data_IF_141917221324
#
_entry.id   IF_141917221324
#
_cell.length_a   1.000
_cell.length_b   1.000
_cell.length_c   1.000
_cell.angle_alpha   90.00
_cell.angle_beta   90.00
_cell.angle_gamma   90.00
#
_symmetry.space_group_name_H-M   'P 1'
#
loop_
_entity.id
_entity.type
_entity.pdbx_description
1 polymer ?
#
# COMPACT_ATOMS: atom_id res chain seq x y z
N UNK A 1 -7.44 23.31 -54.45
CA UNK A 1 -7.95 21.90 -55.04
C UNK A 1 -9.19 21.34 -54.39
N UNK A 2 -10.99 22.51 -54.20
CA UNK A 2 -11.86 22.26 -55.16
C UNK A 2 -12.73 21.29 -54.80
N UNK A 3 -13.86 21.15 -54.54
CA UNK A 3 -14.87 22.26 -54.59
C UNK A 3 -16.43 22.00 -53.60
N UNK A 4 -16.75 22.54 -53.33
CA UNK A 4 -17.96 23.01 -53.33
C UNK A 4 -19.22 22.07 -54.44
N UNK A 5 -20.34 22.08 -53.53
CA UNK A 5 -21.55 23.10 -53.63
C UNK A 5 -22.73 22.57 -53.27
N UNK A 6 -23.43 23.27 -52.26
CA UNK A 6 -24.47 23.78 -52.36
C UNK A 6 -25.78 23.63 -53.53
N UNK A 7 -26.85 23.42 -53.13
CA UNK A 7 -27.92 24.01 -53.21
C UNK A 7 -29.39 24.03 -52.85
N UNK A 8 -30.10 24.45 -52.35
CA UNK A 8 -31.27 24.66 -51.62
C UNK A 8 -32.09 25.87 -53.37
N UNK A 9 -33.44 25.69 -53.33
CA UNK A 9 -34.29 25.91 -52.80
C UNK A 9 -35.69 25.48 -53.29
N UNK A 10 -37.08 25.85 -52.50
CA UNK A 10 -38.43 26.17 -52.82
C UNK A 10 -39.38 25.27 -53.49
N UNK A 11 -40.52 25.53 -53.12
CA UNK A 11 -41.58 27.05 -53.23
C UNK A 11 -43.36 26.00 -52.49
N UNK A 12 -43.93 27.04 -52.22
CA UNK A 12 -45.01 26.75 -52.04
C UNK A 12 -45.80 26.93 -53.50
N UNK A 13 -47.13 26.67 -53.56
CA UNK A 13 -48.65 27.73 -53.12
C UNK A 13 -49.23 27.48 -52.60
N UNK A 14 -50.44 27.51 -51.77
CA UNK A 14 -51.34 28.82 -51.69
C UNK A 14 -52.50 28.82 -52.72
N UNK A 15 -53.57 28.53 -52.03
CA UNK A 15 -55.37 28.69 -52.49
C UNK A 15 -56.74 28.26 -52.17
N UNK A 16 -56.96 28.69 -51.65
CA UNK A 16 -58.15 29.43 -51.34
C UNK A 16 -59.90 28.84 -51.45
N UNK A 17 -60.76 28.96 -50.77
CA UNK A 17 -61.96 29.55 -50.54
C UNK A 17 -63.03 28.80 -49.70
N UNK A 18 -64.10 29.55 -49.41
CA UNK A 18 -65.22 30.04 -48.95
C UNK A 18 -66.13 29.81 -48.54
N UNK A 19 -66.55 30.29 -47.14
CA UNK A 19 -67.56 29.87 -46.70
C UNK A 19 -69.10 29.79 -47.06
N UNK A 20 -69.87 29.33 -46.15
CA UNK A 20 -70.75 30.23 -45.75
C UNK A 20 -71.55 30.39 -44.53
N UNK A 21 -71.84 30.98 -43.50
CA UNK A 21 -72.38 31.42 -42.64
C UNK A 21 -74.06 30.86 -42.81
N UNK A 22 -74.68 30.41 -42.07
CA UNK A 22 -75.74 31.24 -41.20
C UNK A 22 -75.58 30.98 -39.05
N UNK A 23 -75.93 31.59 -38.60
CA UNK A 23 -77.07 32.04 -37.21
C UNK A 23 -78.25 31.13 -36.98
N UNK A 24 -78.67 31.31 -35.56
CA UNK A 24 -77.97 30.99 -34.34
C UNK A 24 -79.12 30.31 -33.66
N UNK A 25 -78.87 29.91 -32.35
CA UNK A 25 -79.63 29.11 -31.86
C UNK A 25 -79.01 29.50 -30.14
N UNK A 26 -80.08 29.57 -29.37
CA UNK A 26 -80.09 29.92 -28.02
C UNK A 26 -79.07 29.44 -26.51
N UNK A 27 -79.22 30.14 -25.82
CA UNK A 27 -78.02 29.75 -24.52
C UNK A 27 -78.28 28.49 -23.64
N UNK A 28 -77.05 27.06 -23.38
CA UNK A 28 -77.34 26.52 -22.82
C UNK A 28 -76.16 26.75 -21.84
N UNK A 29 -76.87 26.21 -20.73
CA UNK A 29 -76.52 26.70 -19.17
C UNK A 29 -75.38 26.54 -18.68
N UNK A 30 -74.19 26.52 -18.15
CA UNK A 30 -72.54 26.33 -17.98
C UNK A 30 -72.73 24.82 -17.65
N UNK A 31 -72.14 23.58 -17.61
CA UNK A 31 -71.69 23.09 -17.34
C UNK A 31 -70.52 22.98 -16.88
N UNK A 32 -70.32 22.71 -15.55
CA UNK A 32 -68.72 22.45 -14.15
C UNK A 32 -67.90 21.35 -15.07
N UNK A 33 -66.72 21.92 -14.97
CA UNK A 33 -65.63 21.16 -15.94
C UNK A 33 -65.24 20.16 -14.83
N UNK A 34 -65.85 18.89 -14.93
CA UNK A 34 -65.26 17.70 -14.68
C UNK A 34 -63.40 17.27 -14.71
N UNK A 35 -63.07 17.67 -13.85
CA UNK A 35 -61.43 17.35 -14.21
C UNK A 35 -61.15 16.05 -15.19
N UNK A 36 -60.19 16.27 -16.03
CA UNK A 36 -60.44 15.10 -17.14
C UNK A 36 -59.39 13.98 -16.53
N UNK A 37 -60.05 12.83 -15.87
CA UNK A 37 -59.97 11.34 -15.61
C UNK A 37 -58.08 11.10 -16.31
N UNK A 38 -57.78 11.57 -17.16
CA UNK A 38 -56.80 11.46 -17.68
C UNK A 38 -55.24 12.13 -17.22
N UNK A 39 -55.89 13.67 -16.85
CA UNK A 39 -54.58 14.46 -16.30
C UNK A 39 -53.81 13.54 -14.68
N UNK A 40 -55.37 13.13 -13.91
CA UNK A 40 -55.15 12.63 -12.47
C UNK A 40 -54.10 10.97 -12.78
N UNK A 41 -54.61 10.29 -13.59
CA UNK A 41 -54.08 8.90 -13.80
C UNK A 41 -52.58 9.04 -14.70
N UNK A 42 -52.41 10.52 -15.03
CA UNK A 42 -50.93 10.88 -15.34
C UNK A 42 -50.17 11.15 -14.35
N UNK A 43 -50.48 11.94 -13.52
CA UNK A 43 -50.10 12.63 -12.31
C UNK A 43 -49.83 11.61 -11.07
N UNK A 44 -50.83 10.27 -11.53
CA UNK A 44 -50.84 9.32 -10.61
C UNK A 44 -49.30 8.48 -10.82
N UNK A 45 -49.22 7.87 -12.25
CA UNK A 45 -48.13 7.39 -12.94
C UNK A 45 -46.89 7.56 -12.88
N UNK A 46 -47.01 9.24 -13.01
CA UNK A 46 -45.59 9.57 -12.90
C UNK A 46 -45.26 9.71 -11.01
N UNK A 47 -46.04 9.83 -10.37
CA UNK A 47 -45.87 9.82 -8.73
C UNK A 47 -45.49 8.39 -8.67
N UNK A 48 -45.91 7.55 -8.84
CA UNK A 48 -45.78 5.93 -8.84
C UNK A 48 -44.12 5.88 -9.41
N UNK A 49 -43.97 6.36 -10.34
CA UNK A 49 -42.48 6.20 -11.20
C UNK A 49 -41.70 7.00 -10.52
N UNK A 50 -41.65 8.22 -9.76
CA UNK A 50 -40.69 8.63 -8.52
C UNK A 50 -40.91 8.30 -7.55
N UNK A 51 -42.06 7.66 -7.03
CA UNK A 51 -41.03 6.82 -5.73
C UNK A 51 -40.70 5.64 -5.83
N UNK A 52 -40.89 4.88 -7.06
CA UNK A 52 -40.21 3.62 -7.39
C UNK A 52 -38.88 4.06 -7.66
N UNK A 53 -38.30 5.08 -8.93
CA UNK A 53 -37.22 5.14 -9.06
C UNK A 53 -36.63 5.89 -7.91
N UNK A 54 -37.00 6.63 -7.14
CA UNK A 54 -36.81 7.64 -5.78
C UNK A 54 -36.05 6.66 -5.27
N UNK A 55 -36.84 5.65 -4.47
CA UNK A 55 -37.00 4.69 -3.35
C UNK A 55 -36.03 3.33 -4.07
N UNK A 56 -35.98 2.86 -5.10
CA UNK A 56 -34.66 2.46 -5.43
C UNK A 56 -33.48 2.83 -5.34
N UNK A 57 -33.00 4.10 -6.25
CA UNK A 57 -32.14 4.97 -6.10
C UNK A 57 -31.73 5.14 -4.98
N UNK A 58 -32.41 5.51 -4.06
CA UNK A 58 -31.68 6.27 -2.49
C UNK A 58 -31.96 5.04 -1.73
N UNK A 59 -32.33 4.01 -2.18
CA UNK A 59 -32.03 2.57 -1.23
C UNK A 59 -31.31 2.02 -1.59
N UNK A 60 -30.60 1.86 -3.33
CA UNK A 60 -29.26 1.33 -3.55
C UNK A 60 -27.94 2.03 -3.55
N UNK A 61 -28.26 3.82 -3.29
CA UNK A 61 -27.20 4.36 -2.90
C UNK A 61 -26.70 4.16 -1.40
N UNK A 62 -27.55 3.76 -0.43
CA UNK A 62 -27.70 3.84 0.82
C UNK A 62 -27.04 2.17 1.14
N UNK A 63 -27.19 1.55 0.43
CA UNK A 63 -26.68 0.27 0.60
C UNK A 63 -25.26 0.47 0.32
N UNK A 64 -24.83 1.09 -0.79
CA UNK A 64 -23.64 0.82 -1.72
C UNK A 64 -22.88 2.04 -0.98
N UNK A 65 -23.22 3.10 0.00
CA UNK A 65 -22.53 3.76 0.89
C UNK A 65 -22.46 3.28 2.56
N UNK A 66 -23.41 2.27 2.62
CA UNK A 66 -23.18 1.56 3.74
C UNK A 66 -22.92 0.08 4.22
N UNK A 67 -22.40 -0.44 2.86
CA UNK A 67 -21.79 -1.64 2.45
C UNK A 67 -20.30 -1.31 2.95
N UNK A 68 -19.60 -2.62 3.58
CA UNK A 68 -17.92 -2.66 3.47
C UNK A 68 -17.41 -3.38 2.70
N UNK A 69 -16.20 -2.88 1.73
CA UNK A 69 -15.83 -2.91 0.61
C UNK A 69 -15.49 -4.93 0.46
N UNK A 70 -16.06 -5.52 1.74
CA UNK A 70 -16.01 -6.72 1.60
C UNK A 70 -17.46 -7.31 0.92
N UNK A 71 -18.38 -6.45 1.28
CA UNK A 71 -20.03 -7.01 0.76
C UNK A 71 -20.33 -6.98 -0.52
N UNK A 72 -19.33 -6.06 -1.17
CA UNK A 72 -19.72 -5.72 -2.57
C UNK A 72 -19.55 -6.84 -3.46
N UNK A 73 -20.48 -7.71 -4.00
CA UNK A 73 -19.64 -8.75 -5.45
C UNK A 73 -18.90 -8.12 -6.20
N UNK A 74 -17.53 -8.70 -6.59
CA UNK A 74 -16.68 -8.13 -7.59
C UNK A 74 -15.59 -6.60 -6.74
N UNK A 75 -15.83 -6.51 -5.74
CA UNK A 75 -15.00 -5.49 -4.75
C UNK A 75 -14.62 -6.13 -3.15
N UNK A 76 -14.90 -7.53 -2.92
CA UNK A 76 -14.45 -8.46 -1.92
C UNK A 76 -13.06 -8.74 -2.66
N UNK A 77 -11.76 -8.25 -2.17
CA UNK A 77 -10.62 -8.72 -2.26
C UNK A 77 -10.70 -9.45 -0.92
N UNK A 78 -10.49 -10.58 -1.30
CA UNK A 78 -10.07 -11.44 -0.59
C UNK A 78 -9.62 -11.69 0.35
N UNK A 79 -8.34 -11.70 1.35
CA UNK A 79 -7.60 -11.50 2.26
C UNK A 79 -6.07 -11.90 1.30
N UNK A 80 -5.57 -11.29 1.20
CA UNK A 80 -4.55 -11.63 0.55
C UNK A 80 -3.53 -11.79 1.13
N UNK A 81 -3.07 -11.80 2.38
CA UNK A 81 -2.41 -12.04 3.37
C UNK A 81 -1.58 -11.08 3.76
N UNK A 82 -1.70 -9.67 3.31
CA UNK A 82 -1.18 -8.42 3.87
C UNK A 82 -1.69 -7.98 4.68
N UNK A 83 -0.55 -7.35 5.59
CA UNK A 83 -0.79 -6.32 6.97
C UNK A 83 -1.26 -4.99 6.54
N UNK A 84 -2.23 -4.51 7.35
CA UNK A 84 -2.82 -2.87 6.91
C UNK A 84 -1.84 -2.29 7.77
N UNK A 85 -0.47 -1.57 7.16
CA UNK A 85 0.22 -0.26 7.07
C UNK A 85 -0.53 0.90 7.37
N UNK A 86 -0.03 2.12 8.55
CA UNK A 86 -0.54 3.32 8.06
C UNK A 86 0.14 3.72 6.45
N UNK A 87 -0.61 4.96 5.70
CA UNK A 87 0.06 5.30 4.22
C UNK A 87 1.45 5.83 5.08
N UNK A 88 2.31 5.31 4.35
CA UNK A 88 3.87 5.66 4.40
C UNK A 88 3.68 7.56 4.08
N UNK A 89 4.87 8.40 4.45
CA UNK A 89 5.44 8.96 3.38
C UNK A 89 6.98 9.44 3.98
N UNK A 90 7.59 9.46 3.03
CA UNK A 90 8.80 9.91 2.89
C UNK A 90 8.85 11.24 4.62
N UNK A 91 10.00 11.09 5.25
CA UNK A 91 10.59 12.16 5.91
C UNK A 91 10.85 12.99 5.21
N UNK A 92 10.88 14.77 6.34
CA UNK A 92 11.31 15.71 5.70
C UNK A 92 13.05 15.47 5.61
N UNK A 93 13.52 16.47 5.02
CA UNK A 93 15.02 16.30 5.09
C UNK A 93 15.52 17.62 5.36
N UNK A 94 16.50 17.66 6.31
CA UNK A 94 17.48 18.99 6.42
C UNK A 94 17.56 19.59 5.23
N UNK A 95 17.52 21.41 5.37
CA UNK A 95 17.23 22.17 4.77
C UNK A 95 18.57 22.12 3.33
N UNK A 96 18.24 21.83 2.50
CA UNK A 96 19.38 21.81 1.37
C UNK A 96 20.01 20.65 1.11
N UNK A 97 19.51 19.13 1.89
CA UNK A 97 19.79 18.26 1.87
C UNK A 97 19.46 17.74 1.09
N UNK A 98 20.34 16.67 0.02
CA UNK A 98 19.63 16.08 -0.93
C UNK A 98 19.02 14.33 -0.64
N UNK A 99 18.39 14.01 -1.55
CA UNK A 99 18.16 12.27 -1.52
C UNK A 99 19.64 11.39 -1.59
N UNK A 100 18.96 10.40 -0.73
CA UNK A 100 20.58 9.36 -0.84
C UNK A 100 20.55 8.99 -2.21
N UNK A 101 19.79 8.39 -3.52
CA UNK A 101 20.21 8.17 -4.66
C UNK A 101 19.75 9.24 -5.36
N UNK A 102 20.00 10.73 -5.53
CA UNK A 102 19.98 11.59 -6.24
C UNK A 102 21.44 12.24 -6.53
N UNK A 103 21.40 12.49 -7.87
CA UNK A 103 22.37 13.14 -8.14
C UNK A 103 23.34 14.41 -7.59
N UNK A 104 22.23 15.02 -6.59
CA UNK A 104 23.39 15.81 -6.11
C UNK A 104 23.43 15.40 -4.74
N UNK A 105 23.49 14.09 -4.78
CA UNK A 105 24.25 13.16 -3.11
C UNK A 105 24.96 11.69 -3.94
N UNK A 106 26.17 11.91 -4.38
CA UNK A 106 27.30 10.98 -5.06
C UNK A 106 27.58 10.23 -3.92
N UNK A 107 27.90 10.48 -2.30
CA UNK A 107 27.98 9.69 -1.72
C UNK A 107 26.30 8.64 -1.04
N UNK A 108 25.90 8.87 -1.56
CA UNK A 108 24.66 8.20 -0.91
C UNK A 108 23.90 7.99 0.24
N UNK A 109 24.08 9.29 0.88
CA UNK A 109 23.82 9.30 2.69
C UNK A 109 22.85 9.36 2.70
N UNK A 110 22.02 8.95 4.41
CA UNK A 110 20.79 8.97 4.31
C UNK A 110 20.93 10.42 5.10
N UNK A 111 20.13 11.25 5.22
CA UNK A 111 20.16 12.89 5.44
C UNK A 111 19.15 12.74 6.44
N UNK A 112 18.11 12.25 6.21
CA UNK A 112 16.59 12.17 6.62
C UNK A 112 17.28 11.20 8.28
N UNK A 113 16.10 11.52 9.62
CA UNK A 113 16.59 10.84 11.19
C UNK A 113 16.12 9.15 10.79
N UNK A 114 17.27 8.53 10.90
CA UNK A 114 17.10 7.00 10.95
C UNK A 114 15.90 6.54 11.77
N UNK A 115 15.51 6.68 12.28
CA UNK A 115 14.19 6.74 13.38
C UNK A 115 13.09 6.75 12.45
N UNK A 116 12.51 7.35 11.79
CA UNK A 116 11.53 8.12 11.02
C UNK A 116 11.86 7.60 9.58
N UNK A 117 12.86 6.91 9.30
CA UNK A 117 13.20 5.48 8.01
C UNK A 117 12.44 4.08 8.51
N UNK A 118 12.17 3.70 9.95
CA UNK A 118 11.36 2.47 10.29
C UNK A 118 10.41 2.34 9.89
N UNK A 119 10.37 1.77 8.84
CA UNK A 119 8.62 0.86 8.70
C UNK A 119 7.53 1.23 10.38
N UNK A 120 6.81 1.91 9.98
CA UNK A 120 5.83 1.61 11.11
C UNK A 120 5.40 0.33 11.40
N UNK A 121 4.79 -0.07 12.79
CA UNK A 121 3.83 -0.99 13.11
C UNK A 121 2.49 -1.20 12.40
N UNK A 122 2.16 -2.41 12.00
CA UNK A 122 0.57 -2.67 11.05
C UNK A 122 -0.34 -2.51 12.46
N UNK A 123 -1.59 -1.75 11.42
CA UNK A 123 -2.96 -1.80 12.44
C UNK A 123 -2.95 -3.24 13.19
N UNK A 124 -3.52 -3.36 14.50
CA UNK A 124 -3.84 -4.57 15.33
C UNK A 124 -2.21 -5.71 15.55
N UNK A 125 -1.48 -4.85 15.45
CA UNK A 125 0.24 -5.33 16.16
C UNK A 125 0.31 -4.63 17.96
N UNK A 126 0.95 -5.31 18.62
CA UNK A 126 1.35 -5.01 19.83
C UNK A 126 3.01 -4.78 19.78
N UNK A 127 2.94 -3.32 19.96
CA UNK A 127 4.46 -3.24 19.97
C UNK A 127 5.46 -3.67 21.05
N UNK A 128 6.77 -4.22 20.34
CA UNK A 128 8.08 -4.55 21.30
C UNK A 128 8.45 -3.11 21.84
N UNK A 129 8.25 -3.19 23.21
CA UNK A 129 9.10 -1.68 24.15
C UNK A 129 10.11 -2.07 24.30
N UNK A 130 10.74 -2.61 23.70
CA UNK A 130 12.37 -3.10 23.55
C UNK A 130 12.74 -2.70 22.62
N UNK A 131 11.82 -2.18 21.26
CA UNK A 131 12.00 -2.06 19.92
C UNK A 131 11.15 -0.98 20.11
N UNK A 132 11.05 0.21 20.06
CA UNK A 132 9.91 1.20 20.17
C UNK A 132 10.05 2.25 18.78
N UNK A 133 11.31 1.59 18.10
CA UNK A 133 11.52 2.91 16.99
C UNK A 133 12.54 4.21 17.22
N UNK A 134 12.88 3.39 18.11
CA UNK A 134 14.06 4.52 18.59
C UNK A 134 15.83 3.99 18.48
N UNK A 135 16.70 5.01 19.02
CA UNK A 135 17.64 4.18 19.33
C UNK A 135 17.85 2.85 20.30
N UNK A 136 18.77 2.01 19.67
CA UNK A 136 19.26 0.78 20.46
C UNK A 136 20.60 0.67 20.13
N UNK A 137 21.25 -0.25 21.67
CA UNK A 137 22.62 -0.27 21.71
C UNK A 137 23.13 -1.62 20.63
N UNK A 138 24.70 -1.71 19.99
CA UNK A 138 24.93 -2.30 19.41
C UNK A 138 24.55 -3.84 20.00
N UNK A 139 24.71 -4.13 21.65
CA UNK A 139 24.40 -5.23 22.20
C UNK A 139 23.08 -5.51 21.35
N UNK A 140 21.70 -5.08 21.33
CA UNK A 140 20.93 -5.17 20.90
C UNK A 140 20.82 -6.08 19.34
N UNK A 141 21.66 -5.08 18.59
CA UNK A 141 21.55 -5.95 17.25
C UNK A 141 22.36 -7.36 17.56
N UNK A 142 23.48 -7.68 18.05
CA UNK A 142 24.02 -8.25 18.27
C UNK A 142 23.50 -9.54 18.58
N UNK A 143 22.13 -9.25 19.44
CA UNK A 143 21.56 -10.16 20.57
C UNK A 143 20.83 -10.81 19.28
N UNK A 144 20.77 -10.60 18.11
CA UNK A 144 19.91 -11.39 17.04
C UNK A 144 21.08 -12.70 16.41
N UNK A 145 21.74 -12.32 16.89
CA UNK A 145 23.21 -13.77 16.05
C UNK A 145 23.63 -14.45 17.05
N UNK A 146 23.97 -15.26 16.28
CA UNK A 146 24.15 -16.87 17.56
C UNK A 146 25.57 -16.54 18.77
N UNK A 147 25.15 -16.83 19.77
CA UNK A 147 25.93 -16.33 20.97
C UNK A 147 27.47 -16.18 20.37
N UNK A 148 27.87 -17.89 19.93
CA UNK A 148 29.01 -18.07 19.75
C UNK A 148 29.74 -17.04 18.54
N UNK A 149 29.29 -16.21 17.58
CA UNK A 149 29.00 -15.33 16.59
C UNK A 149 29.19 -13.88 16.63
N UNK A 150 29.20 -13.66 17.89
CA UNK A 150 28.82 -12.12 18.54
C UNK A 150 30.32 -11.32 18.67
N UNK A 151 31.15 -12.38 19.23
CA UNK A 151 32.17 -11.40 19.42
C UNK A 151 32.70 -11.32 18.38
N UNK A 152 32.87 -11.99 16.97
CA UNK A 152 33.55 -11.58 15.96
C UNK A 152 32.88 -10.40 15.41
N UNK A 153 31.35 -10.75 14.95
CA UNK A 153 30.62 -9.50 14.28
C UNK A 153 30.58 -7.98 15.44
N UNK A 154 31.18 -8.21 16.67
CA UNK A 154 31.05 -7.17 17.52
C UNK A 154 32.52 -6.43 16.94
N UNK A 155 33.46 -7.47 16.80
CA UNK A 155 35.25 -6.98 16.52
C UNK A 155 34.46 -6.32 15.01
N UNK A 156 34.03 -6.90 13.94
CA UNK A 156 34.01 -6.04 12.91
C UNK A 156 32.89 -5.01 13.20
N UNK A 157 32.03 -4.84 13.63
CA UNK A 157 31.72 -2.90 14.00
C UNK A 157 32.49 -2.07 15.00
N UNK A 158 33.06 -2.77 15.46
CA UNK A 158 34.43 -1.90 15.90
C UNK A 158 35.36 -1.39 14.78
N UNK A 159 35.96 -2.38 13.93
CA UNK A 159 37.01 -2.18 12.57
C UNK A 159 35.85 -1.39 11.84
N UNK A 160 34.49 -1.31 11.54
CA UNK A 160 33.62 -0.42 10.94
C UNK A 160 32.65 0.09 11.32
N UNK A 161 32.80 1.42 12.57
CA UNK A 161 32.02 1.97 13.54
C UNK A 161 30.31 2.22 12.61
N UNK A 162 29.01 1.70 13.41
CA UNK A 162 28.13 2.02 13.40
C UNK A 162 27.76 3.38 13.86
N UNK A 163 27.23 4.66 12.60
CA UNK A 163 26.87 6.22 13.27
C UNK A 163 25.99 5.75 14.65
N UNK A 164 24.58 5.06 13.98
CA UNK A 164 23.46 5.14 14.66
C UNK A 164 22.98 3.35 14.36
N UNK A 165 22.05 2.71 15.52
CA UNK A 165 21.12 1.84 14.93
C UNK A 165 19.96 2.15 15.43
N UNK A 166 19.25 2.08 14.48
CA UNK A 166 17.71 2.29 15.23
C UNK A 166 16.69 1.20 14.83
N UNK A 167 16.17 0.42 15.67
CA UNK A 167 15.07 -0.60 15.60
C UNK A 167 13.82 -0.43 16.03
N UNK A 168 12.62 -0.92 15.74
CA UNK A 168 11.02 -1.15 15.38
C UNK A 168 10.91 -2.83 15.31
N UNK A 169 10.24 -3.35 16.83
CA UNK A 169 9.51 -4.53 16.49
C UNK A 169 7.95 -4.34 16.81
N UNK A 170 7.25 -6.12 16.50
CA UNK A 170 6.11 -5.99 17.34
C UNK A 170 5.81 -7.15 17.26
N UNK A 171 4.89 -7.65 17.54
CA UNK A 171 3.64 -8.74 17.17
C UNK A 171 2.44 -9.32 17.09
N UNK A 172 2.01 -9.68 16.42
CA UNK A 172 1.04 -9.69 15.26
C UNK A 172 -0.15 -10.88 16.00
N UNK A 173 -1.71 -10.57 15.94
CA UNK A 173 -2.55 -11.44 16.66
C UNK A 173 -2.40 -12.82 16.15
N UNK A 174 -1.79 -13.30 15.00
CA UNK A 174 -0.86 -14.46 14.79
C UNK A 174 0.09 -15.30 15.66
N UNK A 175 0.64 -14.65 16.51
CA UNK A 175 1.92 -14.45 17.17
C UNK A 175 3.27 -14.39 16.34
N UNK A 176 3.01 -14.18 15.39
CA UNK A 176 4.28 -13.40 14.22
C UNK A 176 4.77 -12.50 14.92
N UNK A 177 6.38 -12.54 15.31
CA UNK A 177 7.13 -11.50 15.92
C UNK A 177 7.91 -10.77 14.68
N UNK A 178 7.77 -9.89 14.80
CA UNK A 178 8.60 -8.75 13.17
C UNK A 178 9.52 -7.77 14.19
N UNK A 179 11.02 -7.55 13.08
CA UNK A 179 11.74 -7.13 14.08
C UNK A 179 12.74 -6.09 12.83
N UNK A 180 12.72 -4.80 12.84
CA UNK A 180 13.40 -3.91 11.45
C UNK A 180 14.73 -3.38 12.74
N UNK A 181 16.24 -3.89 11.99
CA UNK A 181 16.92 -2.74 12.97
C UNK A 181 17.67 -1.80 11.54
N UNK A 182 18.00 -0.79 11.68
CA UNK A 182 18.19 0.06 10.65
C UNK A 182 19.80 0.73 11.09
N UNK A 183 20.96 -0.18 10.66
CA UNK A 183 22.18 0.51 10.91
C UNK A 183 23.24 1.13 9.84
N UNK A 184 22.89 2.58 10.37
CA UNK A 184 23.89 3.67 9.54
C UNK A 184 25.60 4.00 9.78
N UNK A 185 25.87 3.50 8.50
CA UNK A 185 27.38 3.73 9.04
C UNK A 185 28.09 5.23 8.61
N UNK A 186 29.51 5.13 8.55
CA UNK A 186 30.18 6.54 8.03
C UNK A 186 30.12 7.03 6.77
N UNK A 187 30.03 5.93 5.59
CA UNK A 187 29.91 5.80 4.50
C UNK A 187 29.07 4.76 3.85
N UNK A 188 28.88 4.73 2.36
CA UNK A 188 28.56 3.82 1.67
C UNK A 188 29.73 2.63 1.86
N UNK A 189 30.45 3.32 1.37
CA UNK A 189 31.88 1.95 1.76
C UNK A 189 31.84 1.25 2.88
N UNK A 190 31.94 1.58 4.12
CA UNK A 190 31.18 1.18 5.35
C UNK A 190 30.36 -0.17 5.44
N UNK A 191 29.27 0.50 4.21
CA UNK A 191 28.04 -0.47 4.68
C UNK A 191 28.08 -1.66 3.52
N UNK A 192 28.74 -1.09 2.72
CA UNK A 192 29.60 -2.39 1.80
C UNK A 192 30.05 -3.57 2.05
N UNK A 193 31.25 -2.72 2.49
CA UNK A 193 32.26 -4.12 3.24
C UNK A 193 31.48 -4.45 4.48
N UNK A 194 30.67 -3.65 5.22
CA UNK A 194 29.34 -5.02 6.32
C UNK A 194 29.20 -6.25 5.22
N UNK A 195 28.34 -5.49 4.36
CA UNK A 195 27.74 -6.95 3.82
C UNK A 195 28.45 -7.70 3.14
N UNK A 196 29.87 -7.51 2.68
CA UNK A 196 30.65 -8.16 1.99
C UNK A 196 30.78 -9.25 2.78
N UNK A 197 31.09 -8.79 4.52
CA UNK A 197 32.02 -9.72 5.39
C UNK A 197 30.75 -10.51 5.83
N UNK A 198 29.76 -9.95 5.85
CA UNK A 198 28.59 -10.97 6.02
C UNK A 198 28.47 -12.05 5.36
N UNK A 199 29.10 -12.18 3.89
CA UNK A 199 28.46 -12.51 2.74
C UNK A 199 27.00 -12.94 2.84
N UNK A 200 26.41 -11.72 2.97
CA UNK A 200 25.31 -11.91 2.59
C UNK A 200 24.53 -12.73 1.14
N UNK A 201 24.23 -13.56 1.01
CA UNK A 201 23.81 -14.31 -0.57
C UNK A 201 24.48 -14.95 -1.26
N UNK A 202 26.07 -15.46 -0.28
CA UNK A 202 26.58 -16.65 -0.85
C UNK A 202 26.28 -17.98 0.07
N UNK A 203 27.40 -17.61 1.41
CA UNK A 203 27.15 -18.58 2.41
C UNK A 203 27.25 -17.52 3.85
N UNK A 204 26.23 -17.46 4.32
CA UNK A 204 26.13 -16.41 5.44
C UNK A 204 26.76 -16.54 6.54
N UNK A 205 28.60 -15.61 7.11
CA UNK A 205 29.21 -16.15 8.12
C UNK A 205 28.44 -16.02 9.47
N UNK A 206 27.75 -15.17 9.60
CA UNK A 206 27.14 -14.74 10.49
C UNK A 206 25.36 -15.30 11.08
N UNK A 207 25.29 -16.53 11.07
CA UNK A 207 23.14 -16.34 10.81
C UNK A 207 23.09 -15.86 12.29
N UNK A 208 21.30 -15.66 11.93
CA UNK A 208 20.87 -15.61 12.96
C UNK A 208 20.32 -16.53 13.75
N UNK A 209 20.07 -16.36 15.24
CA UNK A 209 20.08 -17.25 16.44
C UNK A 209 19.25 -18.03 16.23
N UNK A 210 17.69 -17.59 15.36
CA UNK A 210 16.44 -18.42 15.31
C UNK A 210 16.49 -19.27 13.80
N UNK A 211 17.56 -18.77 12.92
CA UNK A 211 17.82 -19.40 11.80
C UNK A 211 19.17 -19.64 11.56
N UNK A 212 19.36 -20.66 11.74
CA UNK A 212 20.92 -21.54 11.75
C UNK A 212 21.32 -21.27 10.17
N UNK A 213 20.14 -22.41 9.25
CA UNK A 213 20.38 -22.54 8.00
C UNK A 213 19.04 -21.85 6.97
N UNK A 214 19.61 -21.33 6.50
CA UNK A 214 19.02 -20.56 5.55
C UNK A 214 19.16 -20.84 3.86
N UNK A 215 18.50 -20.70 2.99
CA UNK A 215 18.26 -20.57 1.90
C UNK A 215 17.77 -18.93 1.46
N UNK A 216 17.87 -18.93 -0.10
CA UNK A 216 17.18 -17.64 -0.72
C UNK A 216 15.84 -17.86 -1.11
N UNK A 217 14.83 -16.99 -0.76
CA UNK A 217 13.73 -17.36 -0.96
C UNK A 217 13.18 -17.19 -2.46
N UNK A 218 12.87 -18.37 -3.38
CA UNK A 218 13.40 -18.32 -4.88
C UNK A 218 11.45 -17.66 -5.35
N UNK A 219 10.82 -17.64 -4.25
CA UNK A 219 9.62 -16.69 -4.38
C UNK A 219 9.67 -15.29 -4.72
N UNK A 220 10.74 -14.78 -4.09
CA UNK A 220 10.76 -13.03 -4.01
C UNK A 220 11.42 -12.61 -5.36
N UNK A 221 10.36 -12.06 -6.63
CA UNK A 221 11.00 -11.62 -7.63
C UNK A 221 10.64 -9.93 -7.62
N UNK A 222 11.55 -9.32 -6.85
CA UNK A 222 11.69 -8.40 -6.53
C UNK A 222 10.63 -6.87 -7.26
N UNK A 223 9.83 -6.88 -6.63
CA UNK A 223 8.56 -6.61 -8.05
C UNK A 223 8.63 -5.50 -8.35
N UNK A 224 8.99 -4.86 -7.71
CA UNK A 224 9.73 -2.91 -7.57
C UNK A 224 10.69 -2.98 -6.80
N UNK A 225 12.14 -2.90 -7.76
CA UNK A 225 13.39 -2.51 -7.21
C UNK A 225 13.12 -1.24 -7.06
N UNK A 226 13.13 -0.75 -6.00
CA UNK A 226 13.88 0.20 -5.57
C UNK A 226 14.94 1.02 -5.85
N UNK A 227 14.91 1.63 -6.72
CA UNK A 227 16.66 2.28 -6.84
C UNK A 227 17.78 2.74 -6.24
N UNK A 228 18.94 2.04 -6.18
CA UNK A 228 19.94 2.25 -4.81
C UNK A 228 19.77 1.18 -3.83
N UNK A 229 18.47 0.28 -4.09
CA UNK A 229 18.27 -0.89 -2.73
C UNK A 229 18.75 -2.25 -3.37
N UNK A 230 19.55 -2.54 -2.85
CA UNK A 230 19.65 -4.49 -3.02
C UNK A 230 19.43 -5.10 -1.78
N UNK A 231 18.45 -6.04 -2.28
CA UNK A 231 17.85 -6.83 -0.80
C UNK A 231 18.31 -8.07 -1.27
N UNK A 232 18.52 -8.91 -0.41
CA UNK A 232 18.58 -10.08 -0.14
C UNK A 232 17.47 -11.31 0.96
N UNK A 233 16.55 -11.15 0.28
CA UNK A 233 15.70 -12.43 1.00
C UNK A 233 15.96 -14.13 1.23
N UNK A 234 15.63 -14.42 2.40
CA UNK A 234 16.26 -15.90 3.14
C UNK A 234 14.82 -16.36 3.45
N UNK A 235 15.02 -17.58 3.77
CA UNK A 235 14.07 -18.22 4.60
C UNK A 235 14.53 -19.28 5.20
N UNK A 236 14.12 -19.50 6.29
CA UNK A 236 14.95 -21.05 7.43
C UNK A 236 14.55 -22.07 6.60
N UNK A 237 15.35 -23.11 6.48
CA UNK A 237 15.44 -24.24 5.77
C UNK A 237 14.73 -25.06 7.30
N UNK A 238 13.80 -25.96 6.27
CA UNK A 238 13.25 -27.25 7.38
C UNK A 238 14.12 -28.10 7.79
N UNK A 239 14.62 -28.99 8.79
CA UNK A 239 13.28 -28.76 9.71
C UNK A 239 13.40 -27.53 10.67
N UNK A 240 12.75 -26.84 11.03
CA UNK A 240 12.43 -25.77 11.60
C UNK A 240 12.87 -26.26 13.31
N UNK A 241 13.44 -25.66 13.98
CA UNK A 241 13.50 -25.41 15.60
C UNK A 241 11.76 -24.59 16.23
N UNK A 242 12.23 -24.25 17.59
CA UNK A 242 11.12 -23.79 17.98
C UNK A 242 9.63 -22.87 17.38
N UNK A 243 10.82 -22.14 16.16
CA UNK A 243 9.99 -21.18 15.24
C UNK A 243 10.21 -21.25 13.89
N UNK A 244 9.95 -20.59 13.42
CA UNK A 244 10.45 -20.32 11.76
C UNK A 244 10.51 -18.80 11.45
N UNK A 245 11.92 -18.74 10.93
CA UNK A 245 12.34 -17.34 10.43
C UNK A 245 12.51 -17.40 8.85
N UNK A 246 12.18 -15.98 8.67
CA UNK A 246 11.86 -15.45 7.78
C UNK A 246 12.68 -14.32 8.25
N UNK A 247 13.95 -13.88 7.08
CA UNK A 247 14.79 -12.84 7.13
C UNK A 247 15.24 -12.20 5.99
N UNK A 248 15.50 -10.61 5.76
CA UNK A 248 16.18 -9.78 4.81
C UNK A 248 17.14 -8.96 4.91
N UNK A 249 18.18 -8.91 4.09
CA UNK A 249 19.60 -7.60 4.46
C UNK A 249 19.16 -6.95 2.82
N UNK A 250 18.48 -5.63 3.54
CA UNK A 250 18.56 -4.42 2.30
C UNK A 250 19.46 -3.58 3.24
N UNK A 251 20.25 -3.30 1.56
CA UNK A 251 21.95 -2.50 1.77
C UNK A 251 21.25 -1.31 0.65
N UNK A 252 21.41 0.40 0.99
CA UNK A 252 20.42 1.29 0.87
C UNK A 252 22.07 2.52 0.96
N UNK A 253 22.78 2.94 0.57
CA UNK A 253 23.51 3.91 0.17
C UNK A 253 24.81 3.40 1.38
N UNK A 254 25.00 4.53 2.33
CA UNK A 254 24.86 4.49 3.89
C UNK A 254 24.35 3.09 5.05
N UNK A 255 22.82 2.56 4.75
CA UNK A 255 22.33 1.95 5.63
C UNK A 255 22.29 0.63 5.39
N UNK A 256 22.22 -0.70 6.19
CA UNK A 256 22.31 -1.78 5.98
C UNK A 256 20.90 -1.89 7.12
N UNK A 257 19.61 -2.67 6.40
CA UNK A 257 18.47 -3.14 7.07
C UNK A 257 18.62 -4.17 7.22
N UNK A 258 18.43 -5.17 8.52
CA UNK A 258 17.90 -6.21 8.78
C UNK A 258 16.50 -6.33 9.22
N UNK A 259 15.59 -6.82 8.53
CA UNK A 259 14.45 -7.64 8.64
C UNK A 259 14.25 -8.87 9.18
N UNK A 260 13.46 -8.95 10.17
CA UNK A 260 13.01 -10.72 10.01
C UNK A 260 11.96 -10.74 10.77
N UNK A 261 10.96 -11.64 10.38
CA UNK A 261 10.18 -12.61 11.07
C UNK A 261 10.01 -13.65 11.31
N UNK A 262 9.44 -13.84 12.85
CA UNK A 262 9.69 -14.97 13.22
C UNK A 262 8.06 -15.52 14.07
N UNK A 263 8.36 -16.29 13.54
CA UNK A 263 6.81 -16.90 13.79
C UNK A 263 6.98 -18.54 14.72
N UNK A 264 6.53 -18.77 16.17
CA UNK A 264 6.65 -19.59 17.07
C UNK A 264 5.44 -20.76 16.33
N UNK A 265 5.90 -21.95 17.10
CA UNK A 265 5.33 -23.14 16.56
C UNK A 265 5.53 -23.85 15.23
N UNK A 266 4.54 -24.31 15.11
CA UNK A 266 4.83 -25.15 13.62
C UNK A 266 4.51 -24.66 12.42
N UNK A 267 3.62 -23.76 12.46
CA UNK A 267 3.44 -23.13 11.35
C UNK A 267 4.81 -21.84 11.06
N UNK A 268 4.94 -21.85 9.41
CA UNK A 268 5.55 -21.06 8.78
C UNK A 268 5.25 -19.76 8.80
N UNK A 269 5.98 -18.66 9.13
CA UNK A 269 6.45 -17.04 9.54
C UNK A 269 5.67 -17.08 7.55
N UNK A 270 4.43 -16.13 7.39
CA UNK A 270 4.05 -16.10 6.19
C UNK A 270 4.51 -15.16 5.07
N UNK A 271 4.87 -15.24 4.40
CA UNK A 271 5.66 -15.33 3.12
C UNK A 271 5.21 -13.72 2.70
N UNK A 272 3.82 -13.60 2.21
CA UNK A 272 3.41 -12.26 1.89
C UNK A 272 3.46 -11.14 2.76
N UNK A 273 2.85 -11.14 4.31
CA UNK A 273 3.36 -9.87 4.61
C UNK A 273 4.60 -9.39 4.96
N UNK A 274 5.60 -11.04 4.98
CA UNK A 274 6.92 -10.74 5.48
C UNK A 274 7.49 -9.38 3.38
N UNK A 275 7.30 -10.31 3.02
CA UNK A 275 7.68 -9.71 1.67
C UNK A 275 7.23 -8.52 1.40
N UNK A 276 6.07 -8.10 1.85
CA UNK A 276 5.20 -6.49 1.91
C UNK A 276 6.15 -5.58 3.01
N UNK A 277 6.58 -6.45 4.14
CA UNK A 277 7.16 -5.52 5.41
C UNK A 277 8.76 -5.16 4.25
N UNK A 278 9.47 -6.15 3.79
CA UNK A 278 10.70 -5.87 3.04
C UNK A 278 10.43 -4.73 2.23
N UNK A 279 9.40 -4.74 1.32
CA UNK A 279 9.10 -3.99 -0.05
C UNK A 279 8.96 -2.40 0.81
N UNK A 280 8.40 -2.56 1.88
CA UNK A 280 7.56 -1.00 2.30
C UNK A 280 8.88 -0.38 3.13
N UNK A 281 9.70 -1.09 3.30
CA UNK A 281 11.01 -0.72 4.03
C UNK A 281 11.86 0.10 3.26
N UNK A 282 11.98 -1.22 1.97
CA UNK A 282 12.80 -0.64 0.80
C UNK A 282 12.58 0.76 0.54
N UNK A 283 11.46 1.19 0.50
CA UNK A 283 10.56 2.47 -0.11
C UNK A 283 10.87 3.29 0.53
N UNK A 284 11.36 3.32 1.92
CA UNK A 284 11.47 4.29 2.73
C UNK A 284 13.29 4.07 2.98
N UNK A 285 13.82 3.25 2.25
CA UNK A 285 15.40 3.61 2.25
C UNK A 285 15.62 4.08 0.99
N UNK A 286 14.97 4.52 0.07
CA UNK A 286 14.99 4.98 -1.54
C UNK A 286 14.19 6.33 -1.37
#
# INVERSE_FOLDING_TARGET
MSDQQTVAPASVPSAEAASPTPSPAAPEAPATPRPPRRALRAVARWTAAVLVFGGLGTGTALAITSAERGDVPGLATEDDGRWAYPKLSLPALPAGSPRPFSEANTAEIHHADLRELLLPAPAGSTPDKALDGGWVKQERFLAEYRAEDRDELAQLLTDTPPRHIAARGWTMPDGTRARIYLVRFNSTAFATHVRDEFRIGVAMRWPLAGAVETEFDASWKSPRAVEGVSSYVLTEKAPHGDAHTRQAYSVAGDTLALIVHERPGEAEAARIPFQQTVILQNQLLG
#
